data_IF_890645986233
#
_entry.id   IF_890645986233
#
_cell.length_a   1.000
_cell.length_b   1.000
_cell.length_c   1.000
_cell.angle_alpha   90.00
_cell.angle_beta   90.00
_cell.angle_gamma   90.00
#
_symmetry.space_group_name_H-M   'P 1'
#
loop_
_entity.id
_entity.type
_entity.pdbx_description
1 polymer ?
#
# COMPACT_ATOMS: atom_id res chain seq x y z
N UNK A 1 -23.74 -27.70 75.83
CA UNK A 1 -23.77 -28.06 74.60
C UNK A 1 -23.12 -26.76 73.70
N UNK A 2 -23.65 -25.20 73.92
CA UNK A 2 -23.66 -24.35 73.15
C UNK A 2 -22.04 -24.02 72.29
N UNK A 3 -21.33 -24.29 73.32
CA UNK A 3 -19.92 -23.99 72.53
C UNK A 3 -19.43 -24.56 71.50
N UNK A 4 -20.24 -26.22 71.51
CA UNK A 4 -19.30 -26.83 70.36
C UNK A 4 -20.44 -26.52 69.55
N UNK A 5 -21.99 -26.24 69.52
CA UNK A 5 -22.30 -25.20 68.08
C UNK A 5 -21.83 -23.97 67.56
N UNK A 6 -21.35 -23.17 68.16
CA UNK A 6 -20.82 -21.78 67.77
C UNK A 6 -19.40 -22.10 67.00
N UNK A 7 -18.69 -23.51 67.55
CA UNK A 7 -17.43 -23.80 67.11
C UNK A 7 -17.39 -24.33 65.70
N UNK A 8 -18.85 -25.43 65.57
CA UNK A 8 -19.19 -25.94 64.36
C UNK A 8 -19.79 -24.79 63.39
N UNK A 9 -20.39 -24.29 64.00
CA UNK A 9 -20.63 -22.51 62.76
C UNK A 9 -19.92 -22.02 62.15
N UNK A 10 -18.52 -21.58 63.21
CA UNK A 10 -17.28 -20.48 62.64
C UNK A 10 -16.77 -21.84 61.71
N UNK A 11 -16.61 -23.15 61.88
CA UNK A 11 -15.78 -23.80 60.81
C UNK A 11 -16.58 -23.92 59.53
N UNK A 12 -18.09 -23.71 59.94
CA UNK A 12 -18.80 -24.01 58.13
C UNK A 12 -18.48 -22.62 57.66
N UNK A 13 -18.60 -21.48 58.32
CA UNK A 13 -18.32 -20.27 57.59
C UNK A 13 -16.56 -20.35 56.97
N UNK A 14 -15.72 -20.77 57.24
CA UNK A 14 -14.72 -20.65 56.68
C UNK A 14 -14.72 -21.79 55.68
N UNK A 15 -15.43 -22.47 55.88
CA UNK A 15 -15.56 -23.47 54.57
C UNK A 15 -16.11 -22.83 53.47
N UNK A 16 -17.18 -22.35 53.39
CA UNK A 16 -18.04 -20.84 52.64
C UNK A 16 -16.89 -20.05 52.30
N UNK A 17 -15.99 -19.67 53.38
CA UNK A 17 -15.57 -18.24 52.39
C UNK A 17 -14.64 -18.90 52.02
N UNK A 18 -13.50 -20.06 52.37
CA UNK A 18 -12.64 -19.96 51.11
C UNK A 18 -13.68 -21.06 50.24
N UNK A 19 -14.75 -21.71 49.56
CA UNK A 19 -14.87 -21.92 48.35
C UNK A 19 -15.27 -20.86 47.51
N UNK A 20 -15.65 -19.78 48.16
CA UNK A 20 -15.66 -17.97 47.98
C UNK A 20 -14.97 -17.81 47.07
N UNK A 21 -13.83 -17.69 47.73
CA UNK A 21 -12.47 -17.29 46.92
C UNK A 21 -12.22 -18.13 45.51
N UNK A 22 -12.26 -19.37 45.82
CA UNK A 22 -11.89 -20.22 44.73
C UNK A 22 -12.55 -19.97 43.57
N UNK A 23 -14.17 -19.67 44.02
CA UNK A 23 -14.96 -19.39 42.63
C UNK A 23 -14.48 -18.24 42.16
N UNK A 24 -14.15 -17.08 42.82
CA UNK A 24 -14.03 -15.63 42.40
C UNK A 24 -12.35 -15.69 41.73
N UNK A 25 -11.66 -16.69 42.33
CA UNK A 25 -10.27 -16.93 41.71
C UNK A 25 -10.75 -17.53 40.32
N UNK A 26 -11.63 -18.71 40.23
CA UNK A 26 -12.10 -19.41 39.17
C UNK A 26 -12.54 -18.33 37.98
N UNK A 27 -13.25 -17.23 38.23
CA UNK A 27 -14.01 -16.43 37.26
C UNK A 27 -12.95 -15.61 36.74
N UNK A 28 -11.78 -14.70 37.68
CA UNK A 28 -11.29 -14.15 37.07
C UNK A 28 -10.23 -15.01 35.88
N UNK A 29 -9.81 -16.09 36.54
CA UNK A 29 -9.07 -16.71 35.43
C UNK A 29 -9.89 -17.05 34.16
N UNK A 30 -10.98 -17.29 34.08
CA UNK A 30 -11.79 -17.27 32.94
C UNK A 30 -12.14 -16.10 32.37
N UNK A 31 -12.21 -14.99 32.82
CA UNK A 31 -12.36 -13.35 32.45
C UNK A 31 -11.00 -13.14 31.67
N UNK A 32 -9.85 -13.17 32.25
CA UNK A 32 -8.51 -12.98 31.65
C UNK A 32 -7.94 -14.14 30.25
N UNK A 33 -8.57 -15.69 30.26
CA UNK A 33 -8.63 -16.50 29.22
C UNK A 33 -9.58 -15.96 28.13
N UNK A 34 -10.73 -15.26 28.12
CA UNK A 34 -11.75 -14.63 27.39
C UNK A 34 -11.20 -13.33 26.88
N UNK A 35 -10.27 -12.48 27.35
CA UNK A 35 -9.94 -11.27 27.08
C UNK A 35 -8.05 -11.79 25.72
N UNK A 36 -7.72 -12.67 26.34
CA UNK A 36 -6.71 -13.06 25.62
C UNK A 36 -6.79 -13.81 24.18
N UNK A 37 -8.35 -14.85 24.61
CA UNK A 37 -8.72 -15.48 23.31
C UNK A 37 -9.60 -14.13 22.23
N UNK A 38 -9.97 -13.21 22.70
CA UNK A 38 -10.75 -11.72 22.28
C UNK A 38 -10.03 -11.10 21.30
N UNK A 39 -8.55 -10.67 21.97
CA UNK A 39 -7.16 -10.27 21.25
C UNK A 39 -7.08 -10.92 20.07
N UNK A 40 -6.44 -12.54 20.25
CA UNK A 40 -6.30 -13.37 18.89
C UNK A 40 -7.16 -13.12 18.09
N UNK A 41 -8.26 -13.26 18.07
CA UNK A 41 -9.61 -13.84 17.26
C UNK A 41 -9.52 -12.47 16.50
N UNK A 42 -9.40 -11.00 17.41
CA UNK A 42 -9.20 -9.53 16.92
C UNK A 42 -8.04 -9.42 15.75
N UNK A 43 -7.39 -10.11 15.98
CA UNK A 43 -5.63 -9.67 14.75
C UNK A 43 -5.81 -10.84 13.80
N UNK A 44 -6.62 -11.70 14.33
CA UNK A 44 -6.77 -12.55 13.07
C UNK A 44 -7.52 -12.36 12.00
N UNK A 45 -8.70 -11.68 12.57
CA UNK A 45 -9.73 -10.44 11.83
C UNK A 45 -9.13 -9.43 11.41
N UNK A 46 -8.37 -8.82 11.90
CA UNK A 46 -7.33 -7.75 10.81
C UNK A 46 -6.44 -8.29 10.13
N UNK A 47 -5.88 -9.43 10.31
CA UNK A 47 -5.08 -10.50 9.25
C UNK A 47 -5.72 -10.68 8.09
N UNK A 48 -6.93 -10.92 8.26
CA UNK A 48 -8.02 -11.50 6.76
C UNK A 48 -8.33 -10.38 6.32
N UNK A 49 -9.12 -9.18 6.61
CA UNK A 49 -9.12 -8.18 6.25
C UNK A 49 -8.26 -7.37 5.54
N UNK A 50 -6.92 -7.43 6.04
CA UNK A 50 -5.60 -6.94 5.46
C UNK A 50 -5.64 -7.95 4.09
N UNK A 51 -5.29 -9.19 4.27
CA UNK A 51 -5.15 -9.75 2.86
C UNK A 51 -6.17 -10.04 1.93
N UNK A 52 -7.51 -9.68 2.20
CA UNK A 52 -8.43 -9.24 1.25
C UNK A 52 -8.77 -8.15 0.78
N UNK A 53 -8.17 -7.23 1.73
CA UNK A 53 -7.68 -5.81 0.96
C UNK A 53 -6.76 -5.80 -0.26
N UNK A 54 -5.44 -7.26 0.03
CA UNK A 54 -4.47 -6.93 -0.95
C UNK A 54 -4.33 -7.41 -2.16
N UNK A 55 -5.67 -8.62 -1.92
CA UNK A 55 -6.21 -9.51 -2.82
C UNK A 55 -7.25 -8.45 -3.80
N UNK A 56 -7.79 -7.69 -3.45
CA UNK A 56 -8.62 -6.43 -3.81
C UNK A 56 -7.88 -5.51 -4.47
N UNK A 57 -6.72 -5.33 -4.42
CA UNK A 57 -5.69 -4.37 -4.75
C UNK A 57 -4.82 -5.27 -5.91
N UNK A 58 -4.62 -6.15 -5.41
CA UNK A 58 -3.95 -6.80 -6.96
C UNK A 58 -5.22 -7.04 -8.00
N UNK A 59 -6.09 -7.45 -7.70
CA UNK A 59 -7.53 -7.94 -8.99
C UNK A 59 -7.76 -6.38 -9.06
N UNK A 60 -7.74 -5.00 -8.70
CA UNK A 60 -7.47 -3.78 -9.35
C UNK A 60 -6.51 -3.44 -10.45
N UNK A 61 -5.12 -3.80 -9.59
CA UNK A 61 -4.31 -3.30 -10.72
C UNK A 61 -4.43 -4.47 -12.43
N UNK A 62 -4.73 -5.43 -12.08
CA UNK A 62 -4.85 -6.44 -13.12
C UNK A 62 -6.36 -5.74 -14.00
N UNK A 63 -7.43 -5.37 -13.40
CA UNK A 63 -8.20 -4.30 -14.02
C UNK A 63 -7.48 -3.35 -14.76
N UNK A 64 -6.99 -2.43 -13.93
CA UNK A 64 -6.37 -1.23 -14.73
C UNK A 64 -5.52 -1.24 -15.88
N UNK A 65 -4.47 -2.66 -16.37
CA UNK A 65 -4.13 -3.51 -17.02
C UNK A 65 -5.25 -3.23 -18.29
N UNK A 66 -5.83 -4.28 -17.92
CA UNK A 66 -6.96 -4.73 -18.71
C UNK A 66 -7.73 -3.55 -19.73
N UNK A 67 -8.11 -2.56 -18.93
CA UNK A 67 -8.35 -1.12 -19.50
C UNK A 67 -7.22 -0.37 -20.07
N UNK A 68 -6.13 -0.27 -19.88
CA UNK A 68 -5.16 0.29 -20.66
C UNK A 68 -4.80 -0.66 -21.73
N UNK A 69 -4.87 -1.52 -21.99
CA UNK A 69 -4.92 -2.75 -22.88
C UNK A 69 -5.71 -2.41 -24.07
N UNK A 70 -7.09 -2.12 -23.25
CA UNK A 70 -8.03 -1.93 -24.52
C UNK A 70 -8.85 0.04 -24.60
N UNK A 71 -7.36 0.34 -24.45
CA UNK A 71 -7.68 2.41 -24.55
C UNK A 71 -8.79 2.96 -23.69
N UNK A 72 -9.06 2.08 -22.90
CA UNK A 72 -9.80 2.78 -22.09
C UNK A 72 -8.97 3.90 -20.98
N UNK A 73 -8.63 4.39 -21.32
CA UNK A 73 -8.03 5.54 -20.47
C UNK A 73 -9.02 6.31 -19.51
N UNK A 74 -9.94 6.93 -19.57
CA UNK A 74 -11.26 7.22 -18.35
C UNK A 74 -10.98 6.38 -17.31
N UNK A 75 -11.69 5.56 -17.59
CA UNK A 75 -12.36 4.20 -16.94
C UNK A 75 -10.38 4.03 -15.85
N UNK A 76 -9.16 3.89 -16.65
CA UNK A 76 -8.09 3.07 -15.68
C UNK A 76 -7.54 4.82 -15.08
N UNK A 77 -7.95 5.55 -15.37
CA UNK A 77 -7.48 6.62 -14.60
C UNK A 77 -8.51 6.65 -13.21
N UNK A 78 -9.67 6.08 -13.50
CA UNK A 78 -10.86 6.41 -12.41
C UNK A 78 -10.19 5.33 -11.35
N UNK A 79 -10.26 4.01 -11.85
CA UNK A 79 -9.66 2.65 -11.44
C UNK A 79 -8.27 2.84 -10.41
N UNK A 80 -7.39 3.55 -11.05
CA UNK A 80 -6.45 3.83 -10.56
C UNK A 80 -6.39 4.73 -9.32
N UNK A 81 -7.38 5.60 -9.25
CA UNK A 81 -7.65 6.72 -8.11
C UNK A 81 -8.57 6.26 -7.20
N UNK A 82 -9.08 5.31 -7.68
CA UNK A 82 -9.81 4.49 -6.53
C UNK A 82 -8.97 3.79 -5.41
N UNK A 83 -7.95 2.98 -6.29
CA UNK A 83 -7.23 2.34 -5.67
C UNK A 83 -6.36 2.86 -4.73
N UNK A 84 -5.74 3.93 -5.39
CA UNK A 84 -4.68 4.93 -4.48
C UNK A 84 -5.07 5.43 -3.25
N UNK A 85 -6.56 5.52 -3.12
CA UNK A 85 -6.97 6.10 -1.79
C UNK A 85 -6.62 4.81 -0.49
N UNK A 86 -6.53 3.43 -1.13
CA UNK A 86 -6.43 2.06 -0.16
C UNK A 86 -5.05 2.36 0.44
N UNK A 87 -4.66 1.25 1.34
CA UNK A 87 -3.69 1.17 1.79
C UNK A 87 -2.99 0.42 0.92
N UNK A 88 -1.91 0.73 0.30
CA UNK A 88 -1.11 0.00 -0.16
C UNK A 88 0.42 -0.04 -0.04
N UNK A 89 1.02 -1.16 -0.52
CA UNK A 89 2.18 -1.68 -0.52
C UNK A 89 3.04 -0.11 -1.45
N UNK A 90 4.71 -0.25 -1.12
CA UNK A 90 5.49 0.92 -1.96
C UNK A 90 5.62 1.10 -3.41
N UNK A 91 5.65 -0.59 -3.43
CA UNK A 91 5.81 -1.00 -5.26
C UNK A 91 4.53 -1.07 -5.82
N UNK A 92 3.09 -1.13 -5.47
CA UNK A 92 1.84 -1.44 -5.80
C UNK A 92 1.74 0.06 -5.73
N UNK A 93 1.82 0.97 -5.07
CA UNK A 93 1.47 2.07 -5.16
C UNK A 93 2.32 3.34 -6.61
N UNK A 94 3.70 2.54 -6.49
CA UNK A 94 4.32 3.25 -7.33
C UNK A 94 3.99 2.86 -8.85
N UNK A 95 3.45 1.44 -8.93
CA UNK A 95 2.98 0.57 -10.06
C UNK A 95 1.81 1.40 -10.81
N UNK A 96 0.88 1.81 -9.63
CA UNK A 96 -0.56 2.43 -9.71
C UNK A 96 -0.47 3.90 -10.32
N UNK A 97 0.69 4.41 -9.67
CA UNK A 97 1.01 5.59 -10.00
C UNK A 97 1.76 6.03 -11.48
N UNK A 98 2.03 5.03 -11.72
CA UNK A 98 2.90 4.70 -13.39
C UNK A 98 1.74 4.43 -14.59
N UNK A 99 0.50 3.64 -14.29
CA UNK A 99 -0.78 3.43 -15.03
C UNK A 99 -1.52 5.07 -15.09
N UNK A 100 -1.48 5.48 -13.90
CA UNK A 100 -2.13 6.73 -13.78
C UNK A 100 -1.57 7.75 -14.40
N UNK A 101 -0.13 8.03 -14.95
CA UNK A 101 0.04 8.22 -15.35
C UNK A 101 0.31 8.47 -16.47
N UNK A 102 0.05 7.13 -17.40
CA UNK A 102 -0.11 7.04 -18.54
C UNK A 102 -1.57 7.36 -19.52
N UNK A 103 -2.65 6.93 -18.41
CA UNK A 103 -4.01 7.67 -18.43
C UNK A 103 -3.98 8.72 -18.76
N UNK A 104 -3.55 9.58 -17.99
CA UNK A 104 -3.50 11.32 -17.94
C UNK A 104 -2.84 11.39 -19.50
N UNK A 105 -1.27 10.79 -19.86
CA UNK A 105 -0.47 11.20 -20.85
C UNK A 105 -1.46 10.99 -22.67
N UNK A 106 -2.52 9.60 -22.34
CA UNK A 106 -3.30 9.36 -23.22
C UNK A 106 -4.59 10.71 -23.46
N UNK A 107 -4.66 10.77 -22.26
CA UNK A 107 -6.07 11.76 -22.15
C UNK A 107 -5.45 13.05 -22.35
N UNK A 108 -4.21 13.47 -22.94
CA UNK A 108 -3.18 15.03 -22.91
C UNK A 108 -3.29 15.86 -21.92
N UNK A 109 -3.51 14.77 -20.80
CA UNK A 109 -3.34 15.57 -19.15
C UNK A 109 -1.66 15.50 -18.90
N UNK A 110 -1.40 16.37 -19.71
CA UNK A 110 0.68 16.14 -19.56
C UNK A 110 1.11 16.10 -18.43
N UNK A 111 0.61 17.78 -17.73
CA UNK A 111 1.16 18.73 -16.24
C UNK A 111 0.65 17.44 -15.27
N UNK A 112 -0.40 16.95 -15.05
CA UNK A 112 -0.84 16.03 -14.08
C UNK A 112 0.10 14.41 -14.50
N UNK A 113 0.51 13.90 -15.76
CA UNK A 113 1.28 13.25 -15.93
C UNK A 113 2.37 13.27 -15.40
N UNK A 114 3.01 15.12 -15.58
CA UNK A 114 4.37 14.82 -15.51
C UNK A 114 4.70 14.95 -13.50
N UNK A 115 3.47 15.46 -12.62
CA UNK A 115 3.09 14.89 -11.56
C UNK A 115 3.63 13.93 -10.52
N UNK A 116 3.06 12.98 -11.42
CA UNK A 116 2.61 11.29 -11.01
C UNK A 116 4.43 10.79 -11.54
N UNK A 117 4.74 10.92 -12.49
CA UNK A 117 5.82 10.39 -12.81
C UNK A 117 6.93 11.21 -11.98
N UNK A 118 6.97 12.13 -11.52
CA UNK A 118 7.96 13.16 -10.60
C UNK A 118 7.69 12.67 -9.35
N UNK A 119 6.44 11.74 -8.89
CA UNK A 119 6.91 11.23 -7.47
C UNK A 119 7.32 9.99 -7.72
N UNK A 120 7.03 9.59 -8.78
CA UNK A 120 7.72 7.95 -9.42
C UNK A 120 9.39 8.25 -9.17
N UNK A 121 9.84 9.23 -9.69
CA UNK A 121 10.91 9.09 -9.59
C UNK A 121 11.92 9.47 -8.21
N UNK A 122 11.06 9.65 -7.28
CA UNK A 122 11.44 9.77 -6.00
C UNK A 122 11.93 8.24 -5.20
N UNK A 123 11.77 7.13 -6.26
CA UNK A 123 11.84 6.09 -5.63
C UNK A 123 13.30 5.63 -6.74
N UNK A 124 13.98 5.72 -6.52
CA UNK A 124 15.18 5.30 -7.33
C UNK A 124 15.28 3.84 -7.47
N UNK A 125 15.08 2.99 -6.85
CA UNK A 125 14.97 1.21 -6.66
C UNK A 125 13.98 0.58 -7.39
N UNK A 126 13.36 1.77 -7.57
CA UNK A 126 11.75 0.77 -8.65
C UNK A 126 11.94 0.19 -9.81
N UNK A 127 11.32 -0.40 -10.01
CA UNK A 127 11.14 -1.10 -11.70
C UNK A 127 10.85 -0.05 -12.54
N UNK A 128 10.01 0.96 -12.31
CA UNK A 128 9.31 2.24 -12.82
C UNK A 128 9.71 3.37 -12.74
N UNK A 129 11.37 3.26 -12.14
CA UNK A 129 12.07 4.71 -12.28
C UNK A 129 12.36 4.93 -13.31
N UNK A 130 13.46 3.61 -14.33
CA UNK A 130 13.82 4.13 -15.38
C UNK A 130 12.98 4.77 -16.66
N UNK A 131 11.46 3.82 -16.40
CA UNK A 131 10.48 3.97 -17.46
C UNK A 131 9.93 5.82 -17.26
N UNK A 132 9.93 6.19 -15.94
CA UNK A 132 9.55 7.23 -15.15
C UNK A 132 10.46 8.70 -15.50
N UNK A 133 11.76 8.42 -15.55
CA UNK A 133 12.60 9.65 -16.30
C UNK A 133 12.57 9.13 -17.58
N UNK A 134 12.04 8.29 -18.05
CA UNK A 134 12.69 8.33 -19.69
C UNK A 134 11.16 9.28 -20.19
N UNK A 135 9.77 8.93 -20.20
CA UNK A 135 8.95 9.27 -20.10
C UNK A 135 8.96 11.19 -19.75
N UNK A 136 9.44 11.39 -18.55
CA UNK A 136 9.79 12.78 -18.29
C UNK A 136 10.04 13.33 -19.24
N UNK A 137 11.12 12.80 -19.77
CA UNK A 137 12.49 13.88 -21.22
C UNK A 137 11.24 13.67 -22.49
N UNK A 138 10.41 12.85 -22.60
CA UNK A 138 9.59 12.88 -23.98
C UNK A 138 8.43 14.05 -23.82
N UNK A 139 8.10 13.67 -22.50
CA UNK A 139 6.99 15.04 -22.22
C UNK A 139 7.83 16.72 -22.49
N UNK A 140 8.60 16.96 -21.62
CA UNK A 140 9.38 18.29 -21.69
C UNK A 140 9.16 18.98 -23.18
N UNK A 141 9.99 17.63 -23.80
CA UNK A 141 10.67 17.66 -25.49
C UNK A 141 8.88 18.07 -26.12
N UNK A 142 8.29 16.92 -26.25
CA UNK A 142 6.86 16.80 -27.51
C UNK A 142 6.09 17.64 -26.98
N UNK A 143 5.74 18.13 -25.68
CA UNK A 143 4.40 18.57 -25.32
C UNK A 143 5.27 19.61 -25.05
N UNK A 144 5.82 20.05 -24.04
CA UNK A 144 5.72 21.48 -23.27
C UNK A 144 6.75 21.83 -24.12
N UNK A 145 7.62 21.43 -25.11
CA UNK A 145 8.94 22.35 -25.98
C UNK A 145 10.00 22.81 -25.08
N UNK A 146 10.02 22.25 -23.74
CA UNK A 146 11.17 22.58 -22.81
C UNK A 146 12.49 21.65 -23.13
N UNK A 147 13.20 22.19 -23.83
CA UNK A 147 13.98 21.31 -24.32
C UNK A 147 15.74 20.89 -23.58
N UNK A 148 15.43 22.17 -22.38
CA UNK A 148 16.99 22.06 -21.61
C UNK A 148 16.31 21.23 -20.31
N UNK A 149 14.81 20.81 -20.04
CA UNK A 149 14.59 20.27 -19.20
C UNK A 149 14.18 18.81 -19.83
N UNK A 150 13.77 18.59 -21.12
CA UNK A 150 14.02 17.01 -21.74
C UNK A 150 15.38 17.16 -21.84
N UNK A 151 16.67 17.56 -22.40
CA UNK A 151 17.85 17.25 -22.00
C UNK A 151 18.32 16.66 -21.02
N UNK A 152 17.83 17.32 -19.69
CA UNK A 152 18.29 17.17 -18.41
C UNK A 152 18.01 15.42 -17.65
N UNK A 153 16.53 14.84 -17.94
CA UNK A 153 16.27 13.86 -17.80
C UNK A 153 16.53 12.93 -18.71
N UNK A 154 16.62 12.98 -19.87
CA UNK A 154 17.69 12.26 -21.38
C UNK A 154 19.04 11.61 -20.30
N UNK A 155 20.09 13.03 -19.77
CA UNK A 155 20.89 12.63 -18.90
C UNK A 155 21.15 11.91 -18.22
N UNK A 156 19.93 12.59 -17.38
CA UNK A 156 19.65 11.64 -15.98
C UNK A 156 19.34 9.95 -16.07
N UNK A 157 18.61 9.63 -17.53
CA UNK A 157 18.38 8.35 -17.61
C UNK A 157 19.69 7.73 -18.06
N UNK A 158 20.74 8.00 -19.21
CA UNK A 158 21.66 7.64 -19.66
C UNK A 158 22.92 7.17 -18.99
N UNK A 159 22.95 8.28 -17.51
CA UNK A 159 24.22 8.24 -16.86
C UNK A 159 23.49 6.71 -15.69
N UNK A 160 22.39 6.55 -15.33
CA UNK A 160 21.90 5.75 -14.22
C UNK A 160 21.87 4.31 -15.28
N UNK A 161 21.31 4.65 -16.32
CA UNK A 161 20.89 3.13 -17.39
C UNK A 161 21.47 3.48 -19.17
N UNK A 162 22.75 2.93 -18.66
CA UNK A 162 23.72 3.63 -19.64
C UNK A 162 23.04 2.35 -20.83
N UNK A 163 22.93 0.83 -20.47
CA UNK A 163 22.12 -0.05 -21.29
C UNK A 163 20.63 -0.56 -21.13
N UNK A 164 20.15 0.92 -20.46
CA UNK A 164 18.68 0.31 -20.59
C UNK A 164 17.86 0.72 -21.80
N UNK A 165 16.70 0.26 -22.19
CA UNK A 165 15.86 -0.12 -23.29
C UNK A 165 15.45 1.11 -23.62
N UNK A 166 15.46 2.22 -23.21
CA UNK A 166 15.21 3.27 -23.80
C UNK A 166 16.75 4.17 -24.24
N UNK A 167 17.85 3.54 -23.69
CA UNK A 167 18.99 3.89 -24.45
C UNK A 167 19.67 4.43 -25.49
N UNK A 168 19.21 3.52 -26.57
CA UNK A 168 19.53 3.96 -27.80
C UNK A 168 18.49 5.45 -28.34
N UNK A 169 17.62 5.45 -27.97
CA UNK A 169 16.85 6.15 -28.30
C UNK A 169 17.08 7.53 -27.47
N UNK A 170 16.78 7.26 -25.99
CA UNK A 170 17.53 8.46 -25.18
C UNK A 170 18.85 9.53 -25.62
N UNK A 171 20.24 8.51 -26.54
CA UNK A 171 21.52 9.11 -26.73
C UNK A 171 20.71 9.70 -28.27
N UNK A 172 19.98 9.13 -29.21
CA UNK A 172 19.59 9.82 -30.50
C UNK A 172 18.59 11.02 -30.07
N UNK A 173 18.00 11.28 -29.15
CA UNK A 173 17.12 12.49 -28.56
C UNK A 173 18.43 13.42 -28.49
N UNK A 174 18.99 13.39 -27.20
CA UNK A 174 20.10 14.31 -26.67
C UNK A 174 20.54 15.04 -27.64
N UNK A 175 21.39 14.24 -28.40
CA UNK A 175 22.00 14.70 -29.56
C UNK A 175 20.94 15.05 -31.08
N UNK A 176 19.66 15.10 -30.74
CA UNK A 176 18.30 16.10 -31.15
C UNK A 176 18.24 17.21 -30.78
N UNK A 177 18.49 17.24 -29.31
CA UNK A 177 18.61 18.55 -28.90
C UNK A 177 19.38 19.57 -28.24
N UNK A 178 19.22 20.58 -29.44
CA UNK A 178 20.57 21.42 -29.84
C UNK A 178 20.33 22.26 -28.62
#
# INVERSE_FOLDING_TARGET
EESRVIKKKRKIKKIIFIFLIFFILGILFFLKREKKTSTYIKKAEGVLIEEKKQLDVSKGIMEVKDLLNKRNFLLAKERCLEILNLNLKKEERVELKFYLSLSYLALKQYQKAVEELKDISRFTKSKRYPDAIFLLGRIYEEKFKNYKIARKYYKIYLDRFPDGRMSWIARRKLLSLK
#
